data_IF_343187528585
#
_entry.id   IF_343187528585
#
_cell.length_a   1.000
_cell.length_b   1.000
_cell.length_c   1.000
_cell.angle_alpha   90.00
_cell.angle_beta   90.00
_cell.angle_gamma   90.00
#
_symmetry.space_group_name_H-M   'P 1'
#
loop_
_entity.id
_entity.type
_entity.pdbx_description
1 polymer ?
#
# COMPACT_ATOMS: atom_id res chain seq x y z
N UNK A 1 34.78 64.41 -10.78
CA UNK A 1 33.53 64.02 -11.30
C UNK A 1 32.49 63.61 -9.99
N UNK A 2 32.65 63.41 -8.84
CA UNK A 2 32.16 62.81 -7.33
C UNK A 2 31.70 63.82 -6.58
N UNK A 3 32.13 65.22 -6.23
CA UNK A 3 31.56 66.61 -6.16
C UNK A 3 30.44 66.92 -6.21
N UNK A 4 30.18 66.44 -8.36
CA UNK A 4 29.38 67.14 -9.13
C UNK A 4 28.27 65.75 -8.27
N UNK A 5 27.97 64.75 -9.03
CA UNK A 5 27.23 63.82 -8.44
C UNK A 5 26.56 64.30 -7.09
N UNK A 6 27.34 64.54 -6.13
CA UNK A 6 27.03 64.88 -5.09
C UNK A 6 26.30 65.85 -4.75
N UNK A 7 26.29 67.01 -5.63
CA UNK A 7 26.10 68.29 -5.24
C UNK A 7 24.84 68.10 -5.91
N UNK A 8 24.42 67.33 -7.12
CA UNK A 8 22.90 67.03 -7.47
C UNK A 8 22.06 65.99 -6.84
N UNK A 9 22.95 65.15 -6.03
CA UNK A 9 22.26 63.61 -5.16
C UNK A 9 21.43 64.74 -4.23
N UNK A 10 22.58 66.16 -3.69
CA UNK A 10 21.84 66.69 -2.34
C UNK A 10 20.47 67.64 -2.51
N UNK A 11 20.69 67.82 -4.11
CA UNK A 11 19.27 68.50 -4.49
C UNK A 11 17.79 67.96 -4.62
N UNK A 12 18.48 66.77 -4.65
CA UNK A 12 17.39 65.94 -5.65
C UNK A 12 17.21 64.94 -4.58
N UNK A 13 17.59 65.02 -3.06
CA UNK A 13 17.81 64.15 -2.33
C UNK A 13 16.04 63.21 -1.91
N UNK A 14 15.42 63.73 -1.57
CA UNK A 14 14.07 62.84 -1.47
C UNK A 14 13.06 62.22 -3.03
N UNK A 15 13.81 62.72 -3.92
CA UNK A 15 13.49 62.21 -5.40
C UNK A 15 14.02 60.30 -5.94
N UNK A 16 15.88 60.80 -5.14
CA UNK A 16 16.05 59.35 -5.69
C UNK A 16 16.01 58.47 -4.29
N UNK A 17 15.46 59.11 -2.76
CA UNK A 17 14.74 58.12 -1.93
C UNK A 17 13.64 57.24 -2.32
N UNK A 18 12.57 57.92 -2.73
CA UNK A 18 12.00 57.46 -3.75
C UNK A 18 11.78 56.70 -4.27
N UNK A 19 12.55 56.84 -5.84
CA UNK A 19 13.25 56.04 -6.75
C UNK A 19 13.53 54.80 -6.16
N UNK A 20 14.49 54.72 -5.13
CA UNK A 20 15.32 53.52 -4.21
C UNK A 20 14.21 52.93 -3.59
N UNK A 21 13.01 53.35 -3.50
CA UNK A 21 11.92 52.37 -2.20
C UNK A 21 11.09 52.22 -2.94
N UNK A 22 10.51 52.74 -4.12
CA UNK A 22 9.98 51.98 -5.02
C UNK A 22 10.66 50.79 -5.63
N UNK A 23 11.72 50.82 -6.38
CA UNK A 23 12.60 49.89 -7.08
C UNK A 23 12.45 48.36 -5.91
N UNK A 24 13.26 49.17 -4.46
CA UNK A 24 13.49 47.96 -3.71
C UNK A 24 12.41 47.62 -3.05
N UNK A 25 10.81 48.39 -3.38
CA UNK A 25 9.62 47.22 -2.78
C UNK A 25 9.34 46.36 -4.03
N UNK A 26 9.28 46.67 -5.18
CA UNK A 26 8.74 45.74 -6.09
C UNK A 26 9.98 44.72 -6.38
N UNK A 27 11.06 44.73 -6.17
CA UNK A 27 12.24 43.79 -6.00
C UNK A 27 11.67 42.81 -4.82
N UNK A 28 11.71 42.92 -3.96
CA UNK A 28 11.33 42.48 -2.71
C UNK A 28 9.85 41.25 -2.87
N UNK A 29 9.13 42.60 -3.57
CA UNK A 29 7.33 41.59 -3.40
C UNK A 29 7.74 40.50 -4.62
N UNK A 30 8.58 41.24 -5.70
CA UNK A 30 8.39 39.96 -6.83
C UNK A 30 9.04 38.56 -6.41
N UNK A 31 10.14 39.03 -5.76
CA UNK A 31 11.17 38.10 -4.91
C UNK A 31 10.45 36.82 -3.87
N UNK A 32 9.32 37.76 -3.11
CA UNK A 32 8.39 37.31 -2.60
C UNK A 32 7.01 36.26 -3.32
N UNK A 33 6.78 36.84 -4.57
CA UNK A 33 5.55 36.01 -5.09
C UNK A 33 6.77 34.73 -5.77
N UNK A 34 7.67 34.80 -6.73
CA UNK A 34 8.29 33.52 -6.70
C UNK A 34 8.28 32.69 -5.76
N UNK A 35 9.21 33.00 -4.70
CA UNK A 35 9.16 32.11 -3.77
C UNK A 35 7.79 31.32 -3.31
N UNK A 36 6.90 32.41 -3.16
CA UNK A 36 5.37 31.49 -2.96
C UNK A 36 4.60 30.76 -3.73
N UNK A 37 4.68 30.85 -5.23
CA UNK A 37 4.24 30.27 -6.12
C UNK A 37 5.28 29.09 -6.15
N UNK A 38 6.56 29.06 -5.69
CA UNK A 38 7.30 27.57 -6.00
C UNK A 38 6.98 26.62 -5.17
N UNK A 39 6.46 27.70 -3.49
CA UNK A 39 6.65 26.73 -2.13
C UNK A 39 5.10 26.24 -2.36
N UNK A 40 4.23 26.57 -3.36
CA UNK A 40 2.84 25.68 -3.19
C UNK A 40 3.31 24.80 -4.48
N UNK A 41 3.70 24.83 -5.16
CA UNK A 41 3.88 23.88 -6.49
C UNK A 41 4.53 23.00 -5.33
N UNK A 42 5.67 22.91 -4.91
CA UNK A 42 6.75 21.65 -3.97
C UNK A 42 5.62 21.63 -3.22
N UNK A 43 4.54 22.03 -2.51
CA UNK A 43 3.76 21.33 -1.84
C UNK A 43 2.88 20.29 -2.38
N UNK A 44 2.34 20.65 -3.20
CA UNK A 44 1.06 20.50 -4.49
C UNK A 44 1.91 19.24 -4.70
N UNK A 45 2.81 19.25 -5.44
CA UNK A 45 4.04 17.80 -5.63
C UNK A 45 4.43 16.88 -5.14
N UNK A 46 4.66 17.15 -3.82
CA UNK A 46 4.44 16.75 -2.37
C UNK A 46 3.42 15.26 -2.25
N UNK A 47 2.62 16.68 -1.94
CA UNK A 47 1.20 15.71 -1.92
C UNK A 47 0.73 15.07 -2.88
N UNK A 48 0.78 15.11 -3.91
CA UNK A 48 0.36 14.46 -4.66
C UNK A 48 1.57 13.31 -4.99
N UNK A 49 2.58 13.40 -4.92
CA UNK A 49 3.27 12.08 -4.86
C UNK A 49 3.37 11.02 -3.82
N UNK A 50 2.51 11.92 -2.84
CA UNK A 50 2.64 10.95 -1.32
C UNK A 50 1.30 10.71 -1.63
N UNK A 51 0.46 10.94 -2.21
CA UNK A 51 -0.96 9.86 -2.76
C UNK A 51 -0.89 9.26 -3.57
N UNK A 52 0.19 9.32 -4.26
CA UNK A 52 0.35 8.21 -5.79
C UNK A 52 0.60 6.91 -5.21
N UNK A 53 1.72 7.21 -4.29
CA UNK A 53 3.22 6.44 -3.47
C UNK A 53 1.40 5.23 -2.60
N UNK A 54 0.90 6.03 -1.82
CA UNK A 54 -0.18 5.36 -1.38
C UNK A 54 -1.06 4.54 -1.83
N UNK A 55 -1.65 4.99 -3.29
CA UNK A 55 -2.53 4.10 -3.74
C UNK A 55 -1.36 3.29 -4.38
N UNK A 56 -0.32 3.42 -5.10
CA UNK A 56 0.55 2.21 -5.71
C UNK A 56 0.36 1.01 -4.27
N UNK A 57 0.72 1.35 -3.42
CA UNK A 57 1.21 0.22 -1.91
C UNK A 57 -0.27 -0.92 -1.96
N UNK A 58 -1.27 -0.10 -2.01
CA UNK A 58 -2.68 -0.89 -1.88
C UNK A 58 -2.91 -0.86 -2.85
N UNK A 59 -3.02 -1.00 -3.73
CA UNK A 59 -3.16 -1.50 -5.60
C UNK A 59 -2.57 -2.92 -5.34
N UNK A 60 -0.84 -2.68 -5.50
CA UNK A 60 0.23 -3.91 -5.26
C UNK A 60 -0.39 -4.70 -4.08
N UNK A 61 -0.95 -4.21 -2.98
CA UNK A 61 -0.81 -5.51 -2.08
C UNK A 61 -2.39 -6.07 -2.05
N UNK A 62 -3.13 -5.37 -2.50
CA UNK A 62 -4.35 -6.22 -3.39
C UNK A 62 -3.85 -7.00 -4.50
N UNK A 63 -3.46 -6.86 -5.33
CA UNK A 63 -2.75 -7.90 -6.47
C UNK A 63 -1.79 -8.76 -5.85
N UNK A 64 -1.14 -9.03 -5.16
CA UNK A 64 -0.58 -10.02 -3.95
C UNK A 64 -0.89 -10.70 -3.35
N UNK A 65 -2.46 -10.09 -2.58
CA UNK A 65 -3.23 -11.05 -2.02
C UNK A 65 -4.12 -12.14 -2.74
N UNK A 66 -4.56 -11.13 -4.02
CA UNK A 66 -5.38 -12.17 -4.79
C UNK A 66 -4.54 -13.18 -5.60
N UNK A 67 -3.31 -12.84 -5.87
CA UNK A 67 -2.16 -14.16 -6.24
C UNK A 67 -1.87 -15.17 -4.75
N UNK A 68 -1.78 -14.56 -3.70
CA UNK A 68 -1.82 -15.57 -2.91
C UNK A 68 -3.15 -16.68 -2.37
N UNK A 69 -3.82 -15.89 -2.17
CA UNK A 69 -5.08 -16.76 -2.28
C UNK A 69 -5.32 -17.58 -3.36
N UNK A 70 -4.83 -17.18 -4.45
CA UNK A 70 -5.17 -18.19 -5.68
C UNK A 70 -3.80 -19.51 -5.54
N UNK A 71 -3.08 -19.36 -5.16
CA UNK A 71 -1.79 -20.04 -4.62
C UNK A 71 -1.77 -21.11 -3.77
N UNK A 72 -2.93 -20.87 -2.54
CA UNK A 72 -2.94 -21.45 -1.34
C UNK A 72 -4.19 -22.49 -1.71
N UNK A 73 -5.27 -21.82 -2.78
CA UNK A 73 -6.49 -22.47 -2.95
C UNK A 73 -6.25 -23.78 -2.90
N UNK A 74 -5.37 -24.39 -3.68
CA UNK A 74 -4.78 -25.70 -4.27
C UNK A 74 -4.69 -26.36 -3.03
N UNK A 75 -4.01 -26.55 -2.28
CA UNK A 75 -3.64 -26.62 -1.00
C UNK A 75 -4.58 -26.89 0.10
N UNK A 76 -5.08 -26.19 0.00
CA UNK A 76 -6.54 -25.81 0.81
C UNK A 76 -7.44 -26.90 0.45
N UNK A 77 -7.72 -26.96 -1.03
CA UNK A 77 -8.78 -28.08 -1.58
C UNK A 77 -8.29 -29.43 -1.53
N UNK A 78 -6.60 -29.84 -1.02
CA UNK A 78 -6.06 -30.72 -1.39
C UNK A 78 -6.60 -31.44 0.26
N UNK A 79 -6.06 -30.67 1.09
CA UNK A 79 -6.63 -30.80 2.35
C UNK A 79 -8.15 -31.41 2.46
N UNK A 80 -8.96 -30.42 2.17
CA UNK A 80 -10.49 -30.75 2.58
C UNK A 80 -10.62 -31.93 1.53
N UNK A 81 -10.10 -32.23 0.53
CA UNK A 81 -10.72 -33.69 -0.08
C UNK A 81 -9.98 -34.60 0.87
N UNK A 82 -8.83 -34.76 1.25
CA UNK A 82 -8.36 -35.73 2.09
C UNK A 82 -8.72 -35.91 3.21
N UNK A 83 -9.12 -35.25 4.09
CA UNK A 83 -10.13 -35.04 4.99
C UNK A 83 -11.55 -35.46 5.34
N UNK A 84 -12.60 -34.93 3.84
CA UNK A 84 -13.54 -35.44 3.89
C UNK A 84 -13.98 -36.39 2.39
N UNK A 85 -13.54 -37.33 2.06
CA UNK A 85 -13.31 -38.18 1.38
C UNK A 85 -14.23 -38.94 1.00
N UNK A 86 -15.25 -38.37 0.10
CA UNK A 86 -17.06 -38.72 -0.51
C UNK A 86 -16.16 -39.76 -1.71
N UNK A 87 -15.40 -39.52 -2.46
CA UNK A 87 -14.81 -40.23 -3.58
C UNK A 87 -14.74 -42.13 -3.12
N UNK A 88 -14.14 -41.97 -1.65
CA UNK A 88 -14.13 -43.10 -1.67
C UNK A 88 -15.44 -44.35 -1.21
N UNK A 89 -16.44 -43.79 -0.19
CA UNK A 89 -17.96 -43.87 -0.38
C UNK A 89 -18.30 -44.40 -1.76
N UNK A 90 -18.36 -43.34 -2.58
CA UNK A 90 -19.00 -43.00 -4.03
C UNK A 90 -18.44 -44.91 -4.56
N UNK A 91 -17.30 -44.99 -4.50
CA UNK A 91 -16.59 -45.93 -5.24
C UNK A 91 -17.27 -47.64 -4.44
N UNK A 92 -17.51 -47.62 -3.11
CA UNK A 92 -18.04 -48.71 -2.06
C UNK A 92 -19.32 -48.38 -2.58
N UNK A 93 -20.31 -47.74 -3.02
CA UNK A 93 -21.69 -47.71 -3.34
C UNK A 93 -21.82 -48.51 -4.85
N UNK A 94 -20.68 -48.40 -5.69
CA UNK A 94 -20.68 -49.10 -6.91
C UNK A 94 -20.58 -50.80 -6.78
N UNK A 95 -19.70 -50.89 -5.90
CA UNK A 95 -19.74 -52.53 -5.73
C UNK A 95 -21.09 -53.02 -5.03
N UNK A 96 -21.92 -52.31 -5.00
CA UNK A 96 -23.12 -53.20 -4.80
C UNK A 96 -22.90 -54.13 -2.61
N UNK A 97 -22.20 -52.88 -1.96
CA UNK A 97 -21.90 -53.58 -0.70
C UNK A 97 -23.45 -53.93 0.26
N UNK A 98 -23.62 -54.74 0.70
CA UNK A 98 -24.92 -55.02 1.49
C UNK A 98 -25.12 -54.19 2.70
N UNK A 99 -23.98 -53.34 3.52
CA UNK A 99 -24.99 -51.74 4.15
C UNK A 99 -25.12 -50.58 2.78
N UNK A 100 -25.85 -50.72 1.99
CA UNK A 100 -26.19 -49.93 1.17
C UNK A 100 -26.47 -48.33 2.10
N UNK A 101 -27.49 -48.59 2.96
CA UNK A 101 -28.14 -47.61 4.05
C UNK A 101 -27.55 -46.43 4.52
N UNK A 102 -26.35 -47.38 5.16
CA UNK A 102 -25.44 -46.98 6.48
C UNK A 102 -24.62 -46.11 5.26
N UNK A 103 -23.61 -46.34 4.11
CA UNK A 103 -23.00 -45.85 3.40
C UNK A 103 -23.51 -43.99 2.51
N UNK A 104 -24.90 -44.42 2.35
CA UNK A 104 -25.59 -43.32 1.66
C UNK A 104 -25.31 -42.04 2.82
N UNK A 105 -26.00 -42.19 3.73
CA UNK A 105 -25.94 -41.34 5.13
C UNK A 105 -24.75 -40.45 5.51
N UNK A 106 -23.83 -41.96 5.46
CA UNK A 106 -22.19 -41.05 5.54
C UNK A 106 -22.19 -40.15 4.14
N UNK A 107 -22.24 -40.60 3.20
CA UNK A 107 -21.76 -39.83 1.93
C UNK A 107 -22.76 -38.78 2.15
N UNK A 108 -24.07 -38.27 2.53
CA UNK A 108 -24.48 -37.49 2.90
C UNK A 108 -24.28 -36.31 4.01
N UNK A 109 -23.78 -37.11 4.72
CA UNK A 109 -23.25 -35.86 6.08
C UNK A 109 -21.97 -35.88 5.33
N UNK A 110 -20.75 -36.55 5.24
CA UNK A 110 -19.82 -35.91 4.53
C UNK A 110 -19.95 -35.07 3.37
N UNK A 111 -20.45 -35.04 2.08
CA UNK A 111 -21.01 -34.09 1.16
C UNK A 111 -21.18 -32.80 1.74
N UNK A 112 -22.15 -32.54 2.62
CA UNK A 112 -22.76 -31.36 3.50
C UNK A 112 -21.92 -30.66 4.17
N UNK A 113 -20.86 -31.37 4.99
CA UNK A 113 -19.94 -31.38 6.07
C UNK A 113 -18.63 -30.60 4.98
N UNK A 114 -18.74 -30.69 3.37
CA UNK A 114 -17.36 -30.44 2.88
C UNK A 114 -18.15 -29.23 2.01
N UNK A 115 -18.84 -29.47 1.87
CA UNK A 115 -19.64 -27.91 1.37
C UNK A 115 -19.29 -26.74 2.30
N UNK A 116 -20.33 -27.03 3.26
CA UNK A 116 -19.59 -25.90 4.44
C UNK A 116 -18.67 -25.25 4.95
N UNK A 117 -17.48 -26.67 5.55
CA UNK A 117 -16.31 -26.45 5.72
C UNK A 117 -15.60 -25.60 4.45
N UNK A 118 -15.68 -25.95 3.31
CA UNK A 118 -15.15 -25.28 2.08
C UNK A 118 -15.82 -23.66 2.02
N UNK A 119 -16.66 -23.17 2.05
CA UNK A 119 -16.84 -22.01 2.62
C UNK A 119 -16.47 -21.38 3.78
N UNK A 120 -16.31 -21.21 4.82
CA UNK A 120 -15.99 -21.18 5.98
C UNK A 120 -14.37 -21.18 5.87
N UNK A 121 -13.74 -22.20 5.54
CA UNK A 121 -12.60 -22.30 5.40
C UNK A 121 -11.85 -21.55 4.40
N UNK A 122 -12.63 -21.06 3.29
CA UNK A 122 -12.00 -20.20 1.94
C UNK A 122 -12.35 -18.64 2.51
N UNK A 123 -13.70 -18.53 2.93
CA UNK A 123 -13.87 -17.15 3.47
C UNK A 123 -12.63 -16.72 4.81
N UNK A 124 -12.05 -17.54 5.24
CA UNK A 124 -11.29 -17.32 6.53
C UNK A 124 -9.79 -17.03 6.13
N UNK A 125 -9.67 -17.76 5.20
CA UNK A 125 -8.30 -17.65 4.10
C UNK A 125 -8.21 -16.58 3.78
N UNK A 126 -8.68 -15.85 2.75
CA UNK A 126 -8.97 -14.64 2.16
C UNK A 126 -9.09 -13.75 3.14
N UNK A 127 -9.82 -13.69 4.16
CA UNK A 127 -9.94 -12.65 5.48
C UNK A 127 -8.29 -12.58 6.01
N UNK A 128 -7.69 -13.59 6.65
CA UNK A 128 -6.23 -13.50 6.61
C UNK A 128 -5.27 -13.34 6.07
N UNK A 129 -5.22 -13.85 4.73
CA UNK A 129 -4.20 -13.15 3.90
C UNK A 129 -4.51 -11.65 3.55
N UNK A 130 -5.59 -11.03 3.69
CA UNK A 130 -5.97 -9.42 3.31
C UNK A 130 -5.51 -8.55 4.80
N UNK A 131 -5.72 -9.27 6.17
CA UNK A 131 -5.36 -8.85 7.70
C UNK A 131 -3.60 -8.90 7.20
N UNK A 132 -2.92 -10.00 7.44
CA UNK A 132 -1.62 -10.51 7.22
C UNK A 132 -0.73 -9.45 6.73
N UNK A 133 -1.39 -9.37 4.87
CA UNK A 133 -0.28 -8.33 3.98
C UNK A 133 -0.70 -7.03 4.44
N UNK A 134 -1.84 -6.40 4.87
CA UNK A 134 -2.37 -5.11 4.99
C UNK A 134 -1.45 -4.98 6.11
N UNK A 135 -1.14 -5.61 7.19
CA UNK A 135 0.09 -5.26 8.32
C UNK A 135 1.12 -5.07 7.79
N UNK A 136 1.52 -6.31 7.27
CA UNK A 136 2.84 -6.30 7.00
C UNK A 136 3.36 -5.43 5.65
N UNK A 137 2.66 -5.00 4.82
CA UNK A 137 2.60 -3.88 4.16
C UNK A 137 2.59 -2.25 4.78
N UNK A 138 1.96 -2.16 5.32
CA UNK A 138 1.79 -1.22 6.19
C UNK A 138 3.40 -0.74 6.89
N UNK A 139 3.72 -1.91 7.41
CA UNK A 139 5.31 -1.59 8.37
C UNK A 139 6.37 -1.20 7.16
N UNK A 140 6.06 -2.21 6.27
CA UNK A 140 7.29 -2.05 4.86
C UNK A 140 6.86 -0.57 4.34
N UNK A 141 5.52 0.38 4.47
CA UNK A 141 5.34 1.74 4.00
C UNK A 141 6.16 2.73 4.85
N UNK A 142 6.11 2.25 6.12
CA UNK A 142 6.96 3.25 7.09
C UNK A 142 7.81 3.14 7.09
N UNK A 143 8.55 2.01 6.79
CA UNK A 143 10.11 1.72 6.85
C UNK A 143 10.32 2.34 5.82
N UNK A 144 10.40 2.28 4.85
CA UNK A 144 10.66 2.99 3.12
C UNK A 144 10.71 4.53 3.31
N UNK A 145 8.93 4.83 3.99
CA UNK A 145 9.42 6.55 4.69
C UNK A 145 9.88 6.77 5.37
N UNK A 146 10.77 5.93 6.91
CA UNK A 146 11.56 6.19 7.32
C UNK A 146 13.29 6.19 7.04
N UNK A 147 13.65 5.32 5.98
CA UNK A 147 14.97 5.39 5.28
C UNK A 147 14.72 6.39 4.03
N UNK A 148 13.67 7.08 3.24
CA UNK A 148 13.57 7.93 3.13
C UNK A 148 13.95 9.19 3.28
N UNK A 149 14.05 9.05 4.72
CA UNK A 149 14.32 9.98 6.00
C UNK A 149 15.32 10.23 6.69
N UNK A 150 15.96 9.01 6.73
CA UNK A 150 17.36 8.49 7.32
C UNK A 150 17.87 7.55 6.41
N UNK A 151 18.84 8.01 5.20
CA UNK A 151 19.43 7.29 4.37
C UNK A 151 20.03 6.15 4.92
N UNK A 152 19.84 4.51 4.58
CA UNK A 152 21.16 3.45 4.74
C UNK A 152 20.10 2.99 6.23
N UNK A 153 19.17 2.04 6.13
CA UNK A 153 18.88 1.12 6.72
C UNK A 153 18.65 -0.32 5.40
N UNK A 154 19.26 -1.16 5.94
CA UNK A 154 19.89 -2.21 4.83
C UNK A 154 18.79 -3.53 4.95
N UNK A 155 18.06 -4.46 4.12
CA UNK A 155 17.10 -4.85 3.64
C UNK A 155 17.19 -6.42 4.37
N UNK A 156 17.70 -6.39 5.35
CA UNK A 156 18.84 -7.78 5.97
C UNK A 156 17.60 -8.13 6.98
N UNK A 157 16.60 -7.44 7.57
CA UNK A 157 15.59 -8.09 8.37
C UNK A 157 14.11 -8.22 7.97
N UNK A 158 13.97 -8.90 6.97
CA UNK A 158 13.03 -8.75 5.99
C UNK A 158 12.60 -10.88 6.27
N UNK A 159 13.87 -11.37 6.45
CA UNK A 159 13.76 -12.49 6.63
C UNK A 159 13.33 -13.51 7.76
N UNK A 160 13.64 -12.51 9.19
CA UNK A 160 13.54 -12.90 10.32
C UNK A 160 12.03 -13.03 11.23
N UNK A 161 11.24 -12.76 10.59
CA UNK A 161 9.88 -12.26 10.89
C UNK A 161 8.56 -12.90 10.59
N UNK A 162 8.80 -13.38 9.61
CA UNK A 162 7.81 -14.71 8.81
C UNK A 162 8.73 -15.85 8.45
N UNK A 163 9.04 -17.12 9.47
CA UNK A 163 9.76 -18.22 9.39
C UNK A 163 8.24 -19.15 8.70
N UNK A 164 6.91 -18.86 8.58
CA UNK A 164 6.02 -19.92 8.32
C UNK A 164 5.52 -19.23 6.22
N UNK A 165 6.60 -18.69 5.55
CA UNK A 165 6.48 -18.15 4.24
C UNK A 165 7.71 -19.80 3.73
#
# INVERSE_FOLDING_TARGET
MLRSTWNFLKRHKKKCIFLGTVLGGVYILGKYGQKKIREIQEREAAEYIAQARRQYHFESNQRTCNMTVLSMLPTLREALMQQLNSESLTALLKNRPSNKLEIWEDLKIISFTRSIVAVYSTCMLVVLLRVQLNIIGGYIYLDNAAVGKNGTVSFTDYYRYCPFL
#
